data_IF_431114366644
#
_entry.id   IF_431114366644
#
_cell.length_a   1.000
_cell.length_b   1.000
_cell.length_c   1.000
_cell.angle_alpha   90.00
_cell.angle_beta   90.00
_cell.angle_gamma   90.00
#
_symmetry.space_group_name_H-M   'P 1'
#
loop_
_entity.id
_entity.type
_entity.pdbx_description
1 polymer ?
#
# COMPACT_ATOMS: atom_id res chain seq x y z
N UNK A 1 -26.70 10.11 1.41
CA UNK A 1 -26.27 9.59 0.50
C UNK A 1 -26.66 8.69 -0.47
N UNK A 2 -26.96 8.94 -1.96
CA UNK A 2 -27.71 8.16 -2.41
C UNK A 2 -27.19 6.70 -2.42
N UNK A 3 -27.76 5.28 -3.15
CA UNK A 3 -27.94 4.13 -3.21
C UNK A 3 -26.45 3.96 -3.83
N UNK A 4 -26.95 4.73 -5.57
CA UNK A 4 -25.33 4.92 -6.33
C UNK A 4 -23.89 5.41 -5.85
N UNK A 5 -24.10 6.54 -4.72
CA UNK A 5 -22.99 7.05 -4.09
C UNK A 5 -22.06 5.78 -3.26
N UNK A 6 -23.26 4.96 -2.81
CA UNK A 6 -22.34 3.87 -1.64
C UNK A 6 -21.94 2.92 -2.11
N UNK A 7 -22.38 2.61 -3.42
CA UNK A 7 -21.77 1.59 -4.54
C UNK A 7 -20.24 1.81 -4.75
N UNK A 8 -20.52 3.40 -5.23
CA UNK A 8 -19.24 4.18 -5.78
C UNK A 8 -17.80 3.71 -4.86
N UNK A 9 -18.67 4.70 -2.94
CA UNK A 9 -17.40 4.65 -2.27
C UNK A 9 -16.96 3.16 -1.69
N UNK A 10 -17.42 1.95 -1.87
CA UNK A 10 -17.27 0.77 -1.31
C UNK A 10 -16.42 0.06 -2.34
N UNK A 11 -16.57 0.48 -3.49
CA UNK A 11 -15.51 0.01 -4.89
C UNK A 11 -14.01 0.67 -4.42
N UNK A 12 -14.07 1.81 -3.98
CA UNK A 12 -13.06 2.86 -3.84
C UNK A 12 -12.36 2.49 -2.45
N UNK A 13 -12.94 2.33 -1.54
CA UNK A 13 -12.85 1.64 -0.06
C UNK A 13 -12.02 0.40 -0.35
N UNK A 14 -12.19 -0.79 -1.56
CA UNK A 14 -12.13 -2.05 -1.43
C UNK A 14 -10.51 -1.76 -2.41
N UNK A 15 -10.78 -1.07 -2.84
CA UNK A 15 -9.48 -0.79 -3.79
C UNK A 15 -7.83 -0.02 -2.69
N UNK A 16 -8.29 0.88 -2.13
CA UNK A 16 -7.89 1.41 -0.59
C UNK A 16 -6.65 0.27 -0.12
N UNK A 17 -8.01 -0.64 0.32
CA UNK A 17 -8.07 -1.59 1.43
C UNK A 17 -6.94 -3.06 0.74
N UNK A 18 -7.55 -3.35 -0.95
CA UNK A 18 -6.64 -4.07 -1.39
C UNK A 18 -4.81 -3.79 -1.18
N UNK A 19 -4.43 -2.21 -1.73
CA UNK A 19 -3.59 -1.73 -1.53
C UNK A 19 -2.44 -1.95 -0.84
N UNK A 20 -3.23 -1.47 0.34
CA UNK A 20 -3.21 -1.15 1.73
C UNK A 20 -2.22 -2.88 2.12
N UNK A 21 -3.25 -3.85 1.76
CA UNK A 21 -2.90 -5.05 2.10
C UNK A 21 -1.80 -5.41 1.23
N UNK A 22 -1.57 -4.99 0.31
CA UNK A 22 -0.31 -5.81 -0.58
C UNK A 22 1.20 -4.60 -0.09
N UNK A 23 0.61 -3.53 0.34
CA UNK A 23 1.92 -2.87 1.48
C UNK A 23 2.43 -3.76 2.41
N UNK A 24 1.65 -3.79 3.27
CA UNK A 24 1.92 -4.59 4.68
C UNK A 24 2.57 -6.28 4.11
N UNK A 25 2.12 -6.50 2.78
CA UNK A 25 2.85 -7.90 2.86
C UNK A 25 4.27 -7.56 1.97
N UNK A 26 4.48 -6.72 1.57
CA UNK A 26 5.82 -6.13 0.92
C UNK A 26 6.65 -6.01 2.15
N UNK A 27 5.96 -5.17 2.72
CA UNK A 27 7.06 -4.70 4.16
C UNK A 27 7.18 -5.87 4.68
N UNK A 28 6.14 -6.67 5.21
CA UNK A 28 6.45 -7.80 6.05
C UNK A 28 7.59 -9.00 5.43
N UNK A 29 7.42 -9.21 4.27
CA UNK A 29 8.60 -9.77 3.16
C UNK A 29 9.66 -9.09 3.43
N UNK A 30 10.07 -7.36 3.19
CA UNK A 30 11.12 -7.02 3.10
C UNK A 30 11.82 -6.69 4.68
N UNK A 31 11.11 -7.14 5.41
CA UNK A 31 11.48 -7.09 6.88
C UNK A 31 11.74 -8.41 7.00
N UNK A 32 10.77 -9.58 6.55
CA UNK A 32 11.75 -11.29 7.04
C UNK A 32 12.88 -11.59 6.18
N UNK A 33 12.78 -11.34 4.72
CA UNK A 33 14.37 -10.97 4.35
C UNK A 33 15.33 -10.55 4.68
N UNK A 34 15.21 -9.02 5.26
CA UNK A 34 16.13 -8.64 6.01
C UNK A 34 17.12 -8.82 6.87
N UNK A 35 15.65 -9.82 8.30
CA UNK A 35 16.10 -10.63 9.40
C UNK A 35 16.75 -11.87 8.97
N UNK A 36 16.46 -12.13 8.32
CA UNK A 36 16.54 -14.15 7.84
C UNK A 36 17.81 -14.21 6.93
N UNK A 37 17.79 -13.16 6.26
CA UNK A 37 19.38 -13.96 5.22
C UNK A 37 19.98 -12.10 5.09
N UNK A 38 19.92 -11.05 5.82
CA UNK A 38 20.92 -10.16 6.10
C UNK A 38 22.37 -10.81 6.66
N UNK A 39 22.05 -11.69 7.73
CA UNK A 39 23.83 -12.16 8.19
C UNK A 39 24.35 -13.11 6.96
N UNK A 40 23.80 -13.26 6.37
CA UNK A 40 24.20 -14.80 5.08
C UNK A 40 24.70 -14.08 3.55
N UNK A 41 24.90 -12.58 3.57
CA UNK A 41 25.61 -11.98 2.24
C UNK A 41 24.62 -10.90 1.89
N UNK A 42 25.77 -10.01 1.03
CA UNK A 42 25.30 -9.13 0.19
C UNK A 42 23.86 -9.07 -0.58
N UNK A 43 23.45 -10.12 -1.09
CA UNK A 43 22.20 -10.52 -2.37
C UNK A 43 21.05 -10.23 -1.96
N UNK A 44 20.93 -10.70 -0.15
CA UNK A 44 19.84 -10.63 0.77
C UNK A 44 19.50 -9.62 0.92
N UNK A 45 20.70 -8.72 1.64
CA UNK A 45 20.55 -7.12 1.84
C UNK A 45 20.45 -6.14 0.36
N UNK A 46 20.50 -6.50 -0.48
CA UNK A 46 20.28 -5.29 -1.73
C UNK A 46 18.64 -6.02 -2.45
N UNK A 47 18.51 -7.28 -2.08
CA UNK A 47 16.50 -7.71 -2.25
C UNK A 47 15.52 -6.99 -1.25
N UNK A 48 16.18 -7.38 0.32
CA UNK A 48 15.46 -6.48 0.72
C UNK A 48 15.42 -5.18 0.68
N UNK A 49 16.47 -3.88 0.50
CA UNK A 49 16.64 -2.94 0.48
C UNK A 49 15.23 -2.73 -0.88
N UNK A 50 15.38 -3.38 -2.24
CA UNK A 50 14.62 -3.13 -2.85
C UNK A 50 13.35 -3.46 -2.82
N UNK A 51 12.68 -3.92 -2.34
CA UNK A 51 11.38 -4.25 -1.47
C UNK A 51 10.82 -3.47 -0.58
N UNK A 52 11.65 -2.96 0.17
CA UNK A 52 11.58 -1.73 1.12
C UNK A 52 11.20 -0.01 0.03
N UNK A 53 12.42 -0.05 -0.76
CA UNK A 53 11.93 0.96 -1.71
C UNK A 53 10.47 0.98 -2.77
N UNK A 54 10.36 -0.47 -3.18
CA UNK A 54 8.90 -0.72 -3.77
C UNK A 54 8.01 -0.15 -2.67
N UNK A 55 8.13 -0.87 -1.56
CA UNK A 55 6.70 -1.03 -0.95
C UNK A 55 6.58 0.69 -0.04
N UNK A 56 7.65 1.58 -0.01
CA UNK A 56 7.59 2.90 0.15
C UNK A 56 7.09 3.80 -1.08
N UNK A 57 7.60 2.85 -2.31
CA UNK A 57 6.55 3.91 -3.21
C UNK A 57 5.25 3.67 -3.47
N UNK A 58 5.15 2.52 -3.46
CA UNK A 58 3.50 2.03 -3.60
C UNK A 58 2.67 2.79 -2.15
N UNK A 59 3.25 2.74 -0.83
CA UNK A 59 2.52 3.83 0.32
C UNK A 59 2.63 4.67 -0.33
N UNK A 60 3.42 5.77 -1.13
CA UNK A 60 2.88 7.19 -1.34
C UNK A 60 1.99 7.23 -2.79
N UNK A 61 1.81 6.29 -3.25
CA UNK A 61 0.85 6.04 -4.18
C UNK A 61 -0.35 5.85 -3.69
N UNK A 62 -0.70 5.15 -2.72
CA UNK A 62 -1.90 4.59 -1.80
C UNK A 62 -2.10 6.07 -0.87
N UNK A 63 -1.24 6.92 -0.39
CA UNK A 63 -1.30 7.99 -0.19
C UNK A 63 -2.22 8.89 -0.88
N UNK A 64 -1.85 8.95 -2.07
CA UNK A 64 -2.14 10.06 -2.88
C UNK A 64 -3.57 9.43 -3.35
N UNK A 65 -3.84 8.17 -3.25
CA UNK A 65 -5.32 7.89 -3.74
C UNK A 65 -6.38 7.83 -2.98
N UNK A 66 -5.91 7.68 -1.47
CA UNK A 66 -6.31 7.86 -0.42
C UNK A 66 -6.91 9.42 -0.29
N UNK A 67 -5.72 10.48 -0.42
CA UNK A 67 -6.13 11.66 -0.63
C UNK A 67 -7.15 12.05 -1.58
N UNK A 68 -7.20 11.85 -2.71
CA UNK A 68 -8.55 11.90 -4.09
C UNK A 68 -9.45 11.38 -3.51
N UNK A 69 -9.34 9.70 -2.83
CA UNK A 69 -10.85 9.56 -2.40
C UNK A 69 -11.47 10.57 -1.28
N UNK A 70 -10.32 11.08 -0.37
CA UNK A 70 -10.95 11.61 0.72
C UNK A 70 -11.82 12.83 0.12
N UNK A 71 -11.10 13.66 -0.70
CA UNK A 71 -11.50 15.19 -0.99
C UNK A 71 -12.62 14.80 -1.90
N UNK A 72 -12.38 13.92 -2.72
CA UNK A 72 -14.36 13.09 -3.26
C UNK A 72 -15.34 13.38 -2.45
N UNK A 73 -14.87 12.09 -1.18
CA UNK A 73 -15.89 12.17 -0.28
C UNK A 73 -16.37 13.47 0.43
N UNK A 74 -15.38 14.61 0.66
CA UNK A 74 -15.91 15.90 0.88
C UNK A 74 -16.84 16.54 0.11
N UNK A 75 -16.38 16.48 -1.35
CA UNK A 75 -17.47 17.11 -2.65
C UNK A 75 -18.30 16.17 -2.34
N UNK A 76 -19.16 15.58 -1.70
CA UNK A 76 -20.75 14.59 -1.76
C UNK A 76 -21.25 15.46 -1.63
N UNK A 77 -22.30 15.78 -1.88
CA UNK A 77 -23.23 17.05 -0.85
C UNK A 77 -23.86 15.70 0.17
#
# INVERSE_FOLDING_TARGET
>A
MDEATTRTFKGRFMILTVMLNIIILCFAMAAFVLFRFAPEGTPGLVIGLLLLAVGVAFSISFRKHYTLTKAWLHEQP
#
